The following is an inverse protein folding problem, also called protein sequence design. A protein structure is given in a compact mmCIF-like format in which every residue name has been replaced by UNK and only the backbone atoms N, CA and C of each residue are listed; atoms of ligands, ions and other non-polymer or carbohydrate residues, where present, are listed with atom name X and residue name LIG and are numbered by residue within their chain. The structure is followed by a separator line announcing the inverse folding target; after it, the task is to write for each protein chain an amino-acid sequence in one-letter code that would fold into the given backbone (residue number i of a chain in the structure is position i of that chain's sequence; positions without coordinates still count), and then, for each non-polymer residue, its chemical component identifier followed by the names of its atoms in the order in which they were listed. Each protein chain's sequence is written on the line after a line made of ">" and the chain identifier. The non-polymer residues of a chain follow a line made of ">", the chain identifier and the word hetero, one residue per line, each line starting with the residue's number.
data_IF_781742086143
#
_entry.id   IF_781742086143
#
_cell.length_a   1.000
_cell.length_b   1.000
_cell.length_c   1.000
_cell.angle_alpha   90.00
_cell.angle_beta   90.00
_cell.angle_gamma   90.00
#
_symmetry.space_group_name_H-M   'P 1'
#
loop_
_entity.id
_entity.type
_entity.pdbx_description
1 polymer ?
#
# COMPACT_ATOMS: atom_id res chain seq x y z
N UNK A 1 -10.08 1.07 -14.29
CA UNK A 1 -9.22 -0.11 -13.01
C UNK A 1 -7.78 0.36 -13.50
N UNK A 2 -7.23 0.86 -12.58
CA UNK A 2 -5.44 0.83 -12.88
C UNK A 2 -5.29 -0.71 -11.64
N UNK A 3 -3.92 -1.25 -11.81
CA UNK A 3 -3.62 -2.00 -11.30
C UNK A 3 -2.57 -0.93 -10.72
N UNK A 4 -2.51 -1.13 -8.91
CA UNK A 4 -1.36 -0.88 -8.14
C UNK A 4 -0.91 -1.35 -7.20
N UNK A 5 0.67 -1.25 -6.53
CA UNK A 5 1.54 -1.72 -5.41
C UNK A 5 1.22 -1.00 -4.35
N UNK A 6 1.09 -1.98 -3.15
CA UNK A 6 1.33 -1.28 -1.98
C UNK A 6 2.56 -1.73 -1.76
N UNK A 7 3.32 -1.32 -1.22
CA UNK A 7 4.45 -1.56 -0.49
C UNK A 7 4.36 -1.35 0.66
N UNK A 8 4.71 -2.26 1.78
CA UNK A 8 4.77 -2.03 2.62
C UNK A 8 6.34 -1.68 3.78
N UNK A 9 6.10 -0.74 4.32
CA UNK A 9 7.35 -0.26 4.58
C UNK A 9 7.07 -0.45 6.22
N UNK A 10 8.15 -0.06 7.41
CA UNK A 10 8.12 -0.04 8.81
C UNK A 10 7.04 1.23 9.13
N UNK A 11 7.92 2.22 8.60
CA UNK A 11 7.21 3.72 8.72
C UNK A 11 6.17 4.57 7.43
N UNK A 12 6.25 3.81 6.77
CA UNK A 12 5.10 4.22 5.46
C UNK A 12 5.05 3.07 4.86
N UNK A 13 3.58 3.53 4.04
CA UNK A 13 2.86 2.49 3.02
C UNK A 13 3.04 2.96 1.31
N UNK A 14 3.72 3.03 0.66
CA UNK A 14 3.94 3.27 -0.64
C UNK A 14 3.14 2.93 -1.46
N UNK A 15 2.08 3.56 -2.55
CA UNK A 15 1.12 3.42 -3.65
C UNK A 15 1.85 3.47 -4.69
N UNK A 16 2.48 2.36 -6.02
CA UNK A 16 3.02 2.67 -7.03
C UNK A 16 2.08 2.12 -7.98
N UNK A 17 2.32 2.74 -9.37
CA UNK A 17 1.77 2.36 -10.26
C UNK A 17 1.86 0.84 -10.74
N UNK A 18 1.33 0.13 -11.28
CA UNK A 18 2.08 -1.37 -11.87
C UNK A 18 2.98 -1.28 -13.06
N UNK A 19 1.97 -0.14 -13.92
CA UNK A 19 2.85 -0.54 -15.36
C UNK A 19 4.10 0.35 -15.30
N UNK A 20 4.16 1.43 -14.57
CA UNK A 20 5.70 2.68 -14.91
C UNK A 20 6.22 2.62 -13.52
N UNK A 21 5.81 1.97 -12.46
CA UNK A 21 6.66 1.85 -11.06
C UNK A 21 6.42 3.32 -10.21
N UNK A 22 5.68 4.47 -10.99
CA UNK A 22 5.35 5.54 -10.59
C UNK A 22 4.94 5.62 -9.09
N UNK A 23 5.45 6.27 -8.07
CA UNK A 23 5.29 6.85 -6.59
C UNK A 23 3.68 7.37 -7.04
N UNK A 24 2.58 7.15 -6.40
CA UNK A 24 1.78 7.90 -6.68
C UNK A 24 1.13 8.29 -5.56
N UNK A 25 1.25 7.52 -4.45
CA UNK A 25 0.47 7.88 -3.33
C UNK A 25 1.85 7.35 -2.10
N UNK A 26 1.84 8.17 -0.78
CA UNK A 26 2.55 7.93 0.54
C UNK A 26 1.87 7.89 1.57
N UNK A 27 1.54 6.91 2.60
CA UNK A 27 1.11 7.39 3.73
C UNK A 27 1.68 6.48 4.58
N UNK A 28 1.78 7.66 5.40
CA UNK A 28 3.26 7.65 6.67
C UNK A 28 2.10 8.18 8.04
N UNK A 29 2.93 7.24 9.14
CA UNK A 29 1.94 7.65 10.53
C UNK A 29 2.75 6.58 11.64
N UNK A 30 1.99 5.95 12.32
CA UNK A 30 2.38 5.97 13.79
C UNK A 30 2.59 4.86 14.08
N UNK A 31 1.68 3.71 13.24
CA UNK A 31 1.45 2.08 13.01
C UNK A 31 1.52 1.86 11.57
N UNK A 32 2.58 1.04 11.25
CA UNK A 32 2.16 0.13 9.77
C UNK A 32 0.94 -0.69 9.07
N UNK A 33 0.15 -0.77 10.28
CA UNK A 33 -1.61 -1.23 9.88
C UNK A 33 -2.10 -0.42 9.26
N UNK A 34 -2.01 1.06 9.99
CA UNK A 34 -3.13 2.46 9.80
C UNK A 34 -2.43 2.68 8.47
N UNK A 35 -1.15 2.56 8.36
CA UNK A 35 -0.64 2.98 6.94
C UNK A 35 -1.56 2.28 5.84
N UNK A 36 -1.24 0.75 6.19
CA UNK A 36 -1.64 0.00 5.21
C UNK A 36 -3.34 0.27 4.88
N UNK A 37 -3.87 0.60 5.94
CA UNK A 37 -5.59 0.25 5.55
C UNK A 37 -5.76 1.43 4.90
N UNK A 38 -5.12 2.44 5.67
CA UNK A 38 -5.21 4.11 4.66
C UNK A 38 -5.10 4.08 2.71
N UNK A 39 -3.94 3.40 2.90
CA UNK A 39 -3.63 3.33 1.81
C UNK A 39 -5.06 2.15 0.76
N UNK A 40 -4.94 1.30 1.18
CA UNK A 40 -6.09 0.30 0.89
C UNK A 40 -7.28 0.77 0.19
N UNK A 41 -7.73 1.62 1.61
CA UNK A 41 -8.95 2.48 1.24
C UNK A 41 -8.90 3.39 0.23
N UNK A 42 -7.45 4.55 0.20
CA UNK A 42 -7.59 5.63 -0.98
C UNK A 42 -7.43 4.49 -2.56
N UNK A 43 -7.08 3.11 -2.51
CA UNK A 43 -7.02 2.44 -3.77
C UNK A 43 -8.74 2.27 -3.80
N UNK A 44 -9.02 1.41 -2.93
CA UNK A 44 -10.95 1.77 -3.24
C UNK A 44 -11.69 2.98 -3.79
N UNK A 45 -11.37 4.10 -3.00
CA UNK A 45 -11.63 5.21 -3.30
C UNK A 45 -11.40 5.39 -4.60
N UNK A 46 -10.62 5.45 -5.12
CA UNK A 46 -10.36 5.37 -6.65
C UNK A 46 -10.46 4.55 -7.64
N UNK A 47 -11.06 3.49 -7.21
CA UNK A 47 -11.92 2.44 -7.81
C UNK A 47 -9.96 1.38 -8.38
N UNK A 48 -8.51 1.47 -7.90
CA UNK A 48 -7.93 1.06 -8.14
C UNK A 48 -7.74 -0.49 -7.61
N UNK A 49 -7.07 -1.13 -8.06
CA UNK A 49 -6.82 -2.82 -8.27
C UNK A 49 -5.61 -2.65 -7.09
N UNK A 50 -5.67 -2.88 -5.95
CA UNK A 50 -4.55 -2.64 -5.24
C UNK A 50 -3.63 -4.64 -4.87
N UNK A 51 -2.68 -4.28 -5.13
CA UNK A 51 -1.88 -5.63 -4.58
C UNK A 51 -1.12 -5.02 -3.49
N UNK A 52 -1.46 -5.86 -2.27
CA UNK A 52 0.03 -5.90 -1.28
C UNK A 52 1.40 -6.39 -1.32
N UNK A 53 2.01 -5.45 -1.35
CA UNK A 53 3.67 -6.44 -1.04
C UNK A 53 4.42 -6.11 -0.06
N UNK A 54 4.21 -7.10 0.85
CA UNK A 54 5.70 -7.18 1.89
C UNK A 54 6.90 -7.00 1.80
N UNK A 55 7.95 -6.78 2.29
CA UNK A 55 9.48 -6.99 2.63
C UNK A 55 9.46 -8.92 2.55
N UNK A 56 10.48 -9.28 2.53
CA UNK A 56 10.39 -10.55 2.30
C UNK A 56 11.46 -10.47 3.62
N UNK A 57 10.63 -11.38 5.14
CA UNK A 57 10.95 -11.51 6.34
C UNK A 57 10.15 -10.58 7.58
N UNK A 58 9.53 -9.66 6.80
CA UNK A 58 8.52 -9.31 7.32
C UNK A 58 7.22 -9.94 7.83
N UNK A 59 6.48 -9.96 8.84
CA UNK A 59 5.43 -10.23 8.74
C UNK A 59 4.32 -9.82 8.25
N UNK A 60 3.41 -10.65 7.69
CA UNK A 60 2.23 -10.50 6.92
C UNK A 60 0.97 -9.42 7.36
N UNK A 61 1.07 -8.29 6.67
CA UNK A 61 -0.10 -7.66 7.52
C UNK A 61 -1.19 -7.69 8.26
N UNK A 62 -1.62 -8.49 9.54
CA UNK A 62 -2.95 -8.77 10.22
C UNK A 62 -4.09 -7.52 9.69
N UNK A 63 -4.20 -7.16 8.42
CA UNK A 63 -5.58 -6.42 8.25
C UNK A 63 -6.72 -6.99 8.15
N UNK A 64 -7.32 -7.11 8.94
CA UNK A 64 -8.54 -7.98 9.03
C UNK A 64 -9.68 -7.17 9.09
#
# INVERSE_FOLDING_TARGET
>A
MYDVFIYVKPSEAITVKAETGEIIRRSSGRTRDLNVSRAVLECRAYEEEATIVCEKGEPACSAS
#
